data_IF_108894279179
#
_entry.id   IF_108894279179
#
_cell.length_a   1.000
_cell.length_b   1.000
_cell.length_c   1.000
_cell.angle_alpha   90.00
_cell.angle_beta   90.00
_cell.angle_gamma   90.00
#
_symmetry.space_group_name_H-M   'P 1'
#
loop_
_entity.id
_entity.type
_entity.pdbx_description
1 polymer ?
#
# COMPACT_ATOMS: atom_id res chain seq x y z
N UNK A 1 9.19 -15.47 -2.35
CA UNK A 1 8.40 -14.32 -3.07
C UNK A 1 8.11 -13.29 -1.84
N UNK A 2 8.55 -12.21 -2.34
CA UNK A 2 8.43 -11.41 -0.76
C UNK A 2 7.20 -10.18 -0.99
N UNK A 3 6.55 -10.22 -0.14
CA UNK A 3 5.39 -9.00 -0.08
C UNK A 3 5.56 -7.50 0.47
N UNK A 4 4.63 -6.50 0.21
CA UNK A 4 4.74 -5.75 1.80
C UNK A 4 3.08 -5.06 1.86
N UNK A 5 3.37 -5.56 3.21
CA UNK A 5 2.22 -4.76 3.71
C UNK A 5 1.89 -3.30 3.99
N UNK A 6 1.07 -2.22 3.72
CA UNK A 6 0.87 -1.15 3.96
C UNK A 6 -0.34 -0.78 4.51
N UNK A 7 -0.77 -0.30 5.60
CA UNK A 7 -1.92 -0.08 6.93
C UNK A 7 -1.60 1.55 7.06
N UNK A 8 -2.53 2.08 6.52
CA UNK A 8 -3.44 3.49 6.95
C UNK A 8 -4.78 3.79 7.13
N UNK A 9 -5.07 4.75 7.49
CA UNK A 9 -6.04 5.91 8.01
C UNK A 9 -6.31 6.54 6.62
N UNK A 10 -7.18 6.98 6.27
CA UNK A 10 -7.69 7.95 5.24
C UNK A 10 -9.11 8.83 5.51
N UNK A 11 -9.05 10.08 4.87
CA UNK A 11 -10.21 10.79 5.65
C UNK A 11 -11.34 10.53 4.77
N UNK A 12 -11.70 9.56 3.45
CA UNK A 12 -12.77 9.55 3.44
C UNK A 12 -12.79 8.63 1.90
N UNK A 13 -12.87 7.15 2.18
CA UNK A 13 -12.67 5.91 0.89
C UNK A 13 -13.16 6.09 -0.37
N UNK A 14 -14.29 6.98 -0.35
CA UNK A 14 -15.01 7.24 -1.70
C UNK A 14 -14.01 8.78 -2.63
N UNK A 15 -13.62 8.91 -1.57
CA UNK A 15 -12.09 10.01 -2.30
C UNK A 15 -11.08 9.54 -2.57
N UNK A 16 -10.85 8.58 -1.73
CA UNK A 16 -9.39 8.09 -1.89
C UNK A 16 -9.25 6.94 -2.84
N UNK A 17 -10.03 6.36 -3.21
CA UNK A 17 -10.13 5.20 -4.02
C UNK A 17 -9.77 5.56 -5.41
N UNK A 18 -10.33 6.51 -5.80
CA UNK A 18 -9.96 6.58 -7.04
C UNK A 18 -8.90 7.27 -7.46
N UNK A 19 -8.07 7.84 -6.38
CA UNK A 19 -6.50 8.77 -6.46
C UNK A 19 -5.80 7.48 -6.46
N UNK A 20 -5.78 6.57 -5.78
CA UNK A 20 -4.73 5.36 -5.71
C UNK A 20 -4.75 4.36 -6.68
N UNK A 21 -6.17 3.96 -7.22
CA UNK A 21 -6.13 3.83 -8.32
C UNK A 21 -5.35 3.99 -9.91
N UNK A 22 -5.21 5.78 -9.77
CA UNK A 22 -4.52 6.55 -10.80
C UNK A 22 -3.35 6.61 -10.24
N UNK A 23 -2.97 6.05 -9.34
CA UNK A 23 -1.43 5.87 -8.50
C UNK A 23 -0.64 4.62 -9.33
N UNK A 24 -1.33 3.62 -9.71
CA UNK A 24 -0.87 2.39 -10.19
C UNK A 24 -0.26 1.93 -10.74
N UNK A 25 0.20 3.18 -11.99
CA UNK A 25 0.89 2.83 -12.59
C UNK A 25 2.37 3.34 -12.38
N UNK A 26 2.19 4.25 -11.10
CA UNK A 26 3.81 4.12 -10.67
C UNK A 26 4.35 3.62 -9.33
N UNK A 27 3.15 2.72 -9.18
CA UNK A 27 3.34 1.50 -8.40
C UNK A 27 4.10 0.55 -9.45
N UNK A 28 3.56 0.12 -10.32
CA UNK A 28 4.01 -0.64 -11.58
C UNK A 28 5.33 -0.09 -11.41
N UNK A 29 5.81 1.06 -11.77
CA UNK A 29 7.10 1.38 -12.31
C UNK A 29 8.17 1.23 -11.27
N UNK A 30 7.53 1.19 -10.31
CA UNK A 30 8.44 1.33 -8.64
C UNK A 30 8.50 -0.46 -8.81
N UNK A 31 7.92 -1.35 -9.45
CA UNK A 31 8.70 -3.00 -9.19
C UNK A 31 6.81 -3.21 -8.27
N UNK A 32 6.56 -2.70 -8.43
CA UNK A 32 4.82 -3.63 -7.48
C UNK A 32 4.28 -4.56 -8.72
N UNK A 33 3.78 -5.83 -8.35
CA UNK A 33 3.73 -6.48 -9.03
C UNK A 33 1.91 -6.60 -9.28
N UNK A 34 1.73 -6.08 -7.83
CA UNK A 34 0.12 -6.03 -7.73
C UNK A 34 -0.45 -6.58 -6.50
N UNK A 35 -1.30 -6.81 -5.99
CA UNK A 35 -2.15 -7.30 -5.13
C UNK A 35 -3.02 -7.27 -4.60
N UNK A 36 -3.73 -7.16 -3.50
CA UNK A 36 -5.09 -7.10 -2.35
C UNK A 36 -5.40 -6.22 -1.69
N UNK A 37 -6.49 -5.10 -1.80
CA UNK A 37 -6.95 -3.77 -0.82
C UNK A 37 -8.04 -4.60 -0.11
N UNK A 38 -7.64 -4.46 1.18
CA UNK A 38 -8.75 -4.42 2.54
C UNK A 38 -8.84 -3.60 2.58
N UNK A 39 -10.69 -3.49 3.46
CA UNK A 39 -10.57 -2.43 4.58
C UNK A 39 -10.82 -3.23 5.86
N UNK A 40 -10.40 -2.37 6.58
CA UNK A 40 -11.00 -3.00 8.08
C UNK A 40 -12.46 -3.05 8.19
N UNK A 41 -12.73 -3.90 8.58
CA UNK A 41 -14.13 -4.70 9.11
C UNK A 41 -15.61 -3.71 9.86
N UNK A 42 -13.77 -3.31 11.05
CA UNK A 42 -14.62 -1.98 11.84
C UNK A 42 -14.10 -0.56 11.78
N UNK A 43 -13.81 -0.27 10.70
CA UNK A 43 -13.30 1.32 10.27
C UNK A 43 -13.15 1.23 8.64
N UNK A 44 -14.41 1.54 8.33
CA UNK A 44 -14.49 1.94 6.69
C UNK A 44 -13.48 2.99 5.91
N UNK A 45 -12.19 3.61 6.87
CA UNK A 45 -11.61 4.53 6.72
C UNK A 45 -10.33 4.14 7.19
N UNK A 46 -10.03 2.74 7.69
CA UNK A 46 -8.87 2.06 7.57
C UNK A 46 -8.51 1.25 6.25
N UNK A 47 -7.16 1.48 5.81
CA UNK A 47 -7.50 0.45 4.44
C UNK A 47 -5.74 -0.22 4.83
N UNK A 48 -5.77 -1.48 4.26
CA UNK A 48 -4.69 -2.43 4.37
C UNK A 48 -4.49 -2.82 2.81
N UNK A 49 -3.51 -3.06 2.43
CA UNK A 49 -2.83 -3.20 0.95
C UNK A 49 -1.71 -4.36 1.32
N UNK A 50 -1.89 -5.31 0.53
CA UNK A 50 -0.60 -6.46 0.67
C UNK A 50 -0.12 -6.61 -1.39
N UNK A 51 0.82 -6.50 -1.15
CA UNK A 51 1.82 -6.34 -2.61
C UNK A 51 2.49 -7.74 -3.08
N UNK A 52 2.43 -8.03 -3.60
CA UNK A 52 3.73 -8.27 -4.01
C UNK A 52 4.82 -7.66 -4.90
N UNK A 53 6.15 -7.63 -4.30
CA UNK A 53 7.25 -6.65 -4.67
C UNK A 53 8.37 -6.92 -4.02
N UNK A 54 9.38 -6.88 -4.99
CA UNK A 54 11.01 -7.06 -4.78
C UNK A 54 10.77 -6.31 -3.65
N UNK A 55 11.69 -7.05 -2.10
CA UNK A 55 11.89 -5.91 -1.14
C UNK A 55 12.92 -4.46 -1.45
N UNK A 56 13.95 -4.91 -1.86
CA UNK A 56 14.88 -3.76 -2.31
C UNK A 56 13.58 -2.48 -2.84
N UNK A 57 13.26 -2.55 -3.82
CA UNK A 57 12.64 -1.21 -4.51
C UNK A 57 11.39 -1.08 -3.91
N UNK A 58 10.53 -2.05 -3.00
CA UNK A 58 9.40 -1.82 -1.85
C UNK A 58 10.21 -0.91 -0.93
N UNK A 59 11.72 -1.05 -0.14
CA UNK A 59 11.95 0.02 0.11
C UNK A 59 12.41 1.27 -0.09
N UNK A 60 12.78 1.04 -1.45
CA UNK A 60 13.07 2.75 -2.03
C UNK A 60 11.75 3.63 -2.49
N UNK A 61 10.99 2.52 -3.32
CA UNK A 61 9.70 3.49 -3.44
C UNK A 61 9.11 3.80 -2.04
N UNK A 62 8.98 3.07 -0.95
CA UNK A 62 8.08 3.51 0.70
C UNK A 62 9.11 5.03 0.92
N UNK A 63 10.27 5.26 0.59
CA UNK A 63 11.06 6.37 1.13
C UNK A 63 10.85 7.57 -0.03
N UNK A 64 9.72 7.60 -0.99
CA UNK A 64 9.87 8.36 -2.17
C UNK A 64 9.34 9.85 -1.23
N UNK A 65 9.92 10.60 -1.56
CA UNK A 65 9.39 11.79 -1.35
C UNK A 65 8.09 12.17 -2.18
N UNK A 66 8.36 12.05 -3.23
CA UNK A 66 7.08 11.72 -4.12
C UNK A 66 5.77 11.21 -3.56
N UNK A 67 6.30 9.78 -3.35
CA UNK A 67 4.69 9.06 -2.26
C UNK A 67 4.26 9.95 -1.20
N UNK A 68 5.30 10.18 -0.25
CA UNK A 68 4.94 11.22 1.09
C UNK A 68 3.57 12.27 0.05
N UNK A 69 4.33 12.96 -0.19
CA UNK A 69 3.37 14.01 -1.35
C UNK A 69 2.22 13.16 -2.19
N UNK A 70 2.17 12.64 -2.26
CA UNK A 70 1.02 11.81 -3.18
C UNK A 70 0.09 11.28 -1.76
N UNK A 71 0.09 11.06 -0.74
CA UNK A 71 -0.08 10.34 0.41
C UNK A 71 -1.08 11.36 1.05
N UNK A 72 -0.37 12.34 1.23
CA UNK A 72 -0.69 13.78 1.86
C UNK A 72 -2.29 14.03 0.85
N UNK A 73 -1.58 14.25 -0.25
CA UNK A 73 -2.64 14.96 -1.62
C UNK A 73 -4.05 13.97 -1.47
N UNK A 74 -4.15 12.62 -1.03
CA UNK A 74 -4.71 11.65 -1.53
C UNK A 74 -5.83 11.42 -0.20
N UNK A 75 -5.41 12.19 0.92
CA UNK A 75 -5.84 12.05 2.36
C UNK A 75 -5.64 11.23 2.99
N UNK A 76 -4.07 10.77 3.71
CA UNK A 76 -4.08 9.62 4.31
C UNK A 76 -3.52 10.62 5.53
N UNK A 77 -4.09 9.62 6.88
CA UNK A 77 -4.05 10.73 7.85
C UNK A 77 -2.85 9.91 8.65
N UNK A 78 -1.65 10.44 9.21
CA UNK A 78 -0.58 10.17 9.70
C UNK A 78 0.09 9.52 8.65
N UNK A 79 1.71 9.14 9.06
CA UNK A 79 2.78 8.13 8.35
C UNK A 79 1.70 6.58 8.35
N UNK A 80 1.76 6.45 7.00
CA UNK A 80 1.12 4.79 6.77
C UNK A 80 2.66 3.69 8.05
N UNK A 81 1.97 2.99 7.63
CA UNK A 81 2.99 1.56 8.31
C UNK A 81 3.20 0.75 7.23
N UNK A 82 4.11 0.27 7.22
CA UNK A 82 4.98 -0.68 5.91
C UNK A 82 5.31 -1.85 6.69
N UNK A 83 4.96 -2.96 6.37
CA UNK A 83 5.81 -4.00 6.75
C UNK A 83 6.30 -5.06 5.58
N UNK A 84 7.49 -5.11 5.67
CA UNK A 84 8.11 -6.13 4.90
C UNK A 84 8.17 -7.33 4.67
N UNK A 85 7.43 -8.27 4.40
CA UNK A 85 7.57 -9.62 4.28
C UNK A 85 8.29 -10.40 3.11
N UNK A 86 8.91 -11.56 3.56
CA UNK A 86 9.25 -12.94 3.09
C UNK A 86 8.40 -13.75 3.15
N UNK A 87 7.95 -14.32 2.56
CA UNK A 87 7.41 -15.56 2.44
C UNK A 87 7.96 -17.19 2.91
N UNK A 88 7.88 -17.47 3.96
CA UNK A 88 8.22 -18.82 3.82
C UNK A 88 7.99 -20.11 3.28
N UNK A 89 6.53 -19.85 3.68
CA UNK A 89 5.42 -21.50 3.41
C UNK A 89 4.15 -20.98 3.05
N UNK A 90 3.64 -21.49 1.92
CA UNK A 90 2.22 -21.48 2.49
C UNK A 90 1.36 -22.81 2.95
N UNK A 91 0.31 -21.93 3.24
CA UNK A 91 -0.38 -23.04 4.37
C UNK A 91 -1.63 -23.58 3.93
N UNK A 92 -2.38 -24.29 4.03
CA UNK A 92 -3.59 -24.72 3.65
C UNK A 92 -4.68 -24.28 4.70
N UNK A 93 -4.01 -24.15 5.88
CA UNK A 93 -5.47 -23.96 6.72
C UNK A 93 -4.71 -23.55 8.55
#
# INVERSE_FOLDING_TARGET
MSYVIVKHKIVDYARWKPLFDADGADRQAGGSKGGQLFRSADDPNEVVMLFEWDLEKACQFSQSEELRAQMQAVGVLGPPDFCFLEEIEQLFR
#
